data_IF_634643083304
#
_entry.id   IF_634643083304
#
_cell.length_a   1.000
_cell.length_b   1.000
_cell.length_c   1.000
_cell.angle_alpha   90.00
_cell.angle_beta   90.00
_cell.angle_gamma   90.00
#
_symmetry.space_group_name_H-M   'P 1'
#
loop_
_entity.id
_entity.type
_entity.pdbx_description
1 polymer ?
#
# COMPACT_ATOMS: atom_id res chain seq x y z
N UNK A 1 -15.48 8.62 -21.18
CA UNK A 1 -13.54 8.05 -20.69
C UNK A 1 -13.55 6.97 -20.53
N UNK A 2 -13.25 5.89 -20.75
CA UNK A 2 -13.02 4.48 -20.04
C UNK A 2 -11.70 4.64 -18.73
N UNK A 3 -12.07 4.84 -18.10
CA UNK A 3 -11.53 4.52 -16.61
C UNK A 3 -10.38 3.70 -16.86
N UNK A 4 -8.73 4.28 -16.28
CA UNK A 4 -7.53 3.26 -16.60
C UNK A 4 -7.74 2.27 -15.56
N UNK A 5 -8.38 2.03 -14.70
CA UNK A 5 -9.12 1.14 -14.13
C UNK A 5 -10.37 -0.46 -14.77
N UNK A 6 -11.30 0.36 -15.24
CA UNK A 6 -12.13 -0.69 -16.20
C UNK A 6 -11.59 -0.85 -17.51
N UNK A 7 -10.35 -0.21 -17.75
CA UNK A 7 -9.27 -0.83 -19.27
C UNK A 7 -8.65 -2.09 -18.61
N UNK A 8 -7.92 -1.97 -17.80
CA UNK A 8 -7.06 -3.19 -16.78
C UNK A 8 -7.56 -3.94 -16.67
N UNK A 9 -9.22 -4.04 -15.81
CA UNK A 9 -9.96 -4.69 -15.67
C UNK A 9 -10.32 -5.74 -16.51
N UNK A 10 -10.56 -4.87 -17.70
CA UNK A 10 -11.31 -5.55 -19.74
C UNK A 10 -10.37 -6.10 -20.12
N UNK A 11 -8.62 -5.60 -20.19
CA UNK A 11 -7.70 -6.48 -20.27
C UNK A 11 -7.39 -7.96 -19.57
N UNK A 12 -7.46 -8.17 -18.63
CA UNK A 12 -7.28 -8.77 -17.50
C UNK A 12 -8.13 -10.01 -17.75
N UNK A 13 -9.43 -9.26 -17.27
CA UNK A 13 -10.92 -10.54 -17.74
C UNK A 13 -10.78 -11.04 -19.40
N UNK A 14 -10.13 -10.27 -20.04
CA UNK A 14 -9.80 -11.20 -21.42
C UNK A 14 -8.94 -12.13 -21.95
N UNK A 15 -7.30 -11.41 -20.73
CA UNK A 15 -6.65 -12.67 -20.73
C UNK A 15 -6.28 -13.75 -19.82
N UNK A 16 -7.14 -13.37 -18.44
CA UNK A 16 -7.94 -14.67 -17.39
C UNK A 16 -9.01 -15.85 -18.42
N UNK A 17 -9.70 -15.27 -18.94
CA UNK A 17 -10.47 -15.95 -19.76
C UNK A 17 -9.66 -16.51 -20.55
N UNK A 18 -8.53 -15.59 -21.44
CA UNK A 18 -8.09 -16.71 -22.81
C UNK A 18 -6.86 -18.03 -22.10
N UNK A 19 -6.22 -17.59 -20.55
CA UNK A 19 -5.40 -18.35 -19.95
C UNK A 19 -5.78 -19.19 -18.89
N UNK A 20 -7.74 -19.57 -19.03
CA UNK A 20 -8.14 -20.60 -18.55
C UNK A 20 -8.99 -21.46 -19.58
N UNK A 21 -8.83 -21.05 -21.21
CA UNK A 21 -8.85 -22.41 -22.15
C UNK A 21 -7.88 -22.41 -22.54
N UNK A 22 -6.80 -21.87 -22.56
CA UNK A 22 -5.40 -23.14 -22.64
C UNK A 22 -5.00 -24.16 -21.86
N UNK A 23 -5.57 -25.19 -22.04
CA UNK A 23 -5.01 -26.63 -21.12
C UNK A 23 -3.23 -26.43 -20.59
N UNK A 24 -3.07 -26.04 -19.27
CA UNK A 24 -1.73 -26.25 -18.92
C UNK A 24 -1.87 -25.74 -17.58
N UNK A 25 -1.38 -26.45 -16.42
CA UNK A 25 -1.51 -25.94 -15.04
C UNK A 25 -0.34 -25.00 -14.74
N UNK A 26 -0.52 -23.57 -15.45
CA UNK A 26 -0.16 -22.58 -14.91
C UNK A 26 0.16 -21.72 -13.42
N UNK A 27 1.20 -21.81 -12.63
CA UNK A 27 1.00 -21.59 -11.13
C UNK A 27 0.35 -20.18 -10.77
N UNK A 28 -1.27 -20.40 -10.59
CA UNK A 28 -2.05 -18.74 -10.61
C UNK A 28 -1.57 -17.94 -9.15
N UNK A 29 -0.45 -18.53 -8.52
CA UNK A 29 -0.10 -17.54 -7.36
C UNK A 29 1.27 -16.51 -8.06
N UNK A 30 1.49 -17.22 -9.07
CA UNK A 30 2.81 -16.32 -9.80
C UNK A 30 2.46 -15.36 -10.58
N UNK A 31 0.90 -15.41 -11.01
CA UNK A 31 0.71 -14.62 -11.83
C UNK A 31 -0.15 -13.81 -11.16
N UNK A 32 -0.52 -14.11 -9.83
CA UNK A 32 -0.95 -13.25 -8.83
C UNK A 32 0.38 -12.40 -8.49
N UNK A 33 1.49 -12.66 -8.02
CA UNK A 33 2.61 -11.96 -7.62
C UNK A 33 2.68 -11.22 -8.66
N UNK A 34 2.85 -11.33 -9.80
CA UNK A 34 3.09 -10.27 -11.06
C UNK A 34 2.01 -9.33 -10.94
N UNK A 35 0.68 -9.35 -10.91
CA UNK A 35 0.11 -8.28 -11.00
C UNK A 35 0.17 -7.72 -9.42
N UNK A 36 0.49 -8.09 -8.30
CA UNK A 36 0.43 -7.43 -7.22
C UNK A 36 1.69 -6.45 -6.96
N UNK A 37 2.72 -6.72 -7.86
CA UNK A 37 3.87 -6.56 -7.83
C UNK A 37 3.61 -4.70 -8.37
N UNK A 38 2.60 -5.14 -9.90
CA UNK A 38 2.46 -4.17 -10.98
C UNK A 38 1.59 -2.72 -10.29
N UNK A 39 0.89 -3.53 -9.21
CA UNK A 39 -0.66 -2.35 -8.37
C UNK A 39 0.97 -1.81 -7.18
N UNK A 40 1.44 -2.31 -6.64
CA UNK A 40 2.65 -1.75 -5.86
C UNK A 40 3.33 -0.54 -6.55
N UNK A 41 3.98 -0.81 -7.55
CA UNK A 41 4.14 0.50 -8.91
C UNK A 41 3.30 1.24 -9.24
N UNK A 42 2.54 1.02 -9.71
CA UNK A 42 1.37 2.12 -9.85
C UNK A 42 1.05 3.10 -8.85
N UNK A 43 0.87 2.60 -7.62
CA UNK A 43 0.17 3.29 -6.18
C UNK A 43 1.51 3.87 -5.79
N UNK A 44 2.77 3.64 -6.46
CA UNK A 44 3.86 4.21 -6.40
C UNK A 44 3.98 5.42 -6.96
N UNK A 45 3.60 5.19 -8.54
CA UNK A 45 3.84 6.50 -9.63
C UNK A 45 3.11 7.45 -9.04
N UNK A 46 1.41 7.24 -8.32
CA UNK A 46 0.83 8.20 -8.19
C UNK A 46 0.94 8.74 -7.00
N UNK A 47 1.76 8.41 -5.71
CA UNK A 47 1.43 8.69 -4.56
C UNK A 47 3.06 10.06 -5.01
N UNK A 48 4.00 10.02 -6.25
CA UNK A 48 4.63 10.82 -6.69
C UNK A 48 4.19 11.84 -7.33
N UNK A 49 2.80 11.60 -7.83
CA UNK A 49 1.93 12.78 -8.88
C UNK A 49 0.82 13.28 -7.44
N UNK A 50 0.89 12.82 -6.39
CA UNK A 50 -0.04 13.74 -5.43
C UNK A 50 1.10 14.58 -4.49
N UNK A 51 2.31 14.14 -4.61
CA UNK A 51 3.51 14.93 -4.27
C UNK A 51 3.40 16.37 -4.74
N UNK A 52 3.83 15.41 -6.20
CA UNK A 52 3.95 17.12 -6.75
C UNK A 52 2.65 17.88 -6.92
N UNK A 53 1.24 17.80 -6.90
CA UNK A 53 0.30 18.35 -6.54
C UNK A 53 0.34 19.39 -5.12
N UNK A 54 0.98 18.68 -4.22
CA UNK A 54 0.66 18.76 -2.91
C UNK A 54 1.89 20.32 -2.97
N UNK A 55 3.11 20.04 -3.75
CA UNK A 55 4.17 21.21 -4.08
C UNK A 55 3.68 22.51 -4.92
N UNK A 56 3.05 21.60 -5.56
CA UNK A 56 2.46 23.04 -6.89
C UNK A 56 1.14 24.13 -5.98
N UNK A 57 0.30 23.35 -5.17
CA UNK A 57 -0.13 23.85 -3.99
C UNK A 57 0.52 24.84 -3.56
N UNK A 58 1.61 24.51 -2.61
CA UNK A 58 2.39 25.12 -1.76
C UNK A 58 2.90 26.33 -2.87
N UNK A 59 3.37 25.94 -4.13
CA UNK A 59 3.65 27.39 -4.92
C UNK A 59 2.94 28.80 -5.08
N UNK A 60 1.52 28.27 -5.14
CA UNK A 60 0.72 29.28 -5.75
C UNK A 60 0.49 29.93 -4.32
N UNK A 61 -0.02 29.20 -2.89
CA UNK A 61 0.67 29.61 -2.03
C UNK A 61 1.16 31.26 -1.80
N UNK A 62 2.61 30.79 -1.90
CA UNK A 62 3.91 31.75 -1.61
C UNK A 62 3.19 32.47 -2.83
N UNK A 63 3.17 32.39 -4.03
CA UNK A 63 2.97 33.32 -4.83
C UNK A 63 1.46 34.19 -4.53
N UNK A 64 0.52 33.96 -4.03
CA UNK A 64 -0.57 34.72 -3.43
C UNK A 64 -0.10 35.85 -2.29
N UNK A 65 0.74 35.09 -2.04
CA UNK A 65 1.68 36.28 -0.20
C UNK A 65 2.27 37.16 -0.63
N UNK A 66 2.99 36.97 -1.81
CA UNK A 66 3.63 38.04 -2.92
C UNK A 66 2.88 38.65 -3.30
N UNK A 67 1.72 38.78 -4.29
CA UNK A 67 1.20 39.67 -4.77
C UNK A 67 0.20 40.54 -3.66
N UNK A 68 -0.29 39.69 -2.83
CA UNK A 68 -0.89 40.55 -2.24
C UNK A 68 0.11 41.37 -0.81
N UNK A 69 1.51 40.91 -0.55
CA UNK A 69 2.52 41.90 0.48
C UNK A 69 2.34 43.24 -0.73
N UNK A 70 2.70 43.19 -1.78
CA UNK A 70 3.07 43.83 -3.27
C UNK A 70 1.85 44.71 -2.84
N UNK A 71 0.60 44.03 -3.13
CA UNK A 71 -0.32 45.15 -3.27
C UNK A 71 -0.66 45.95 -2.05
N UNK A 72 -0.55 45.64 -0.90
CA UNK A 72 -0.99 45.99 -0.17
C UNK A 72 0.29 47.33 0.01
N UNK A 73 1.60 47.04 -0.40
CA UNK A 73 2.57 48.15 -0.39
C UNK A 73 2.22 49.19 -1.45
N UNK A 74 2.20 48.36 -2.62
CA UNK A 74 1.41 49.74 -3.05
C UNK A 74 0.30 50.48 -2.75
N UNK A 75 -0.58 50.17 -2.02
CA UNK A 75 -1.76 51.03 -1.37
C UNK A 75 -1.28 51.95 -0.48
N UNK A 76 -0.25 51.51 0.56
CA UNK A 76 0.36 52.55 1.14
C UNK A 76 1.46 53.25 0.98
N UNK A 77 2.11 52.89 -0.56
CA UNK A 77 3.06 54.28 -1.59
C UNK A 77 1.93 55.17 -2.25
N UNK A 78 0.64 54.72 -2.85
CA UNK A 78 -0.49 56.00 -2.91
C UNK A 78 -1.01 56.53 -2.29
N UNK A 79 -1.36 56.27 -0.75
CA UNK A 79 -0.96 57.14 0.22
C UNK A 79 -0.41 58.42 -0.06
N UNK A 80 0.97 58.10 0.42
CA UNK A 80 2.26 58.92 0.36
C UNK A 80 2.08 59.66 -1.01
N UNK A 81 2.15 59.16 -2.19
CA UNK A 81 2.20 60.05 -3.53
C UNK A 81 1.18 60.76 -3.43
N UNK A 82 -0.70 60.71 -3.07
CA UNK A 82 -1.45 61.41 -2.62
C UNK A 82 -1.10 62.55 -1.88
N UNK A 83 -0.53 62.31 0.00
CA UNK A 83 -0.38 63.11 0.63
C UNK A 83 0.81 64.25 0.61
N UNK A 84 1.37 63.89 -0.33
CA UNK A 84 3.05 64.75 -1.19
C UNK A 84 2.05 65.43 -2.38
N UNK A 85 0.90 65.08 -2.99
CA UNK A 85 0.23 66.18 -4.38
C UNK A 85 1.22 66.16 -5.43
N UNK A 86 1.68 64.68 -5.52
CA UNK A 86 2.09 64.16 -6.37
C UNK A 86 1.34 63.76 -7.54
N UNK A 87 0.26 63.94 -8.44
CA UNK A 87 -0.94 63.30 -8.91
C UNK A 87 -0.15 62.04 -9.54
N UNK A 88 0.49 62.61 -10.96
CA UNK A 88 1.00 61.69 -11.55
C UNK A 88 1.76 60.31 -11.39
N UNK A 89 2.94 60.60 -10.20
CA UNK A 89 3.05 59.10 -9.19
C UNK A 89 1.71 58.61 -8.38
N UNK A 90 0.84 59.30 -7.87
CA UNK A 90 -0.21 58.66 -7.68
C UNK A 90 -1.56 57.63 -8.20
N UNK A 91 -1.57 57.90 -9.53
CA UNK A 91 -2.14 57.56 -10.66
C UNK A 91 -1.52 56.29 -11.03
N UNK A 92 -0.12 56.33 -11.33
CA UNK A 92 0.65 55.01 -11.73
C UNK A 92 0.40 54.25 -10.58
N UNK A 93 0.79 54.41 -9.13
CA UNK A 93 1.26 53.19 -8.19
C UNK A 93 -0.74 52.86 -8.08
N UNK A 94 -1.67 53.35 -8.13
CA UNK A 94 -3.13 53.27 -7.90
C UNK A 94 -2.85 51.70 -9.15
N UNK A 95 -2.66 52.01 -10.66
CA UNK A 95 -2.44 51.05 -11.78
C UNK A 95 -1.67 49.92 -11.26
N UNK A 96 -0.91 50.03 -10.66
CA UNK A 96 -0.24 48.76 -9.93
C UNK A 96 -0.83 48.40 -9.12
N UNK A 97 -1.28 49.05 -8.25
CA UNK A 97 -1.88 48.61 -6.98
C UNK A 97 -3.40 47.36 -7.29
N UNK A 98 -3.83 48.03 -8.51
CA UNK A 98 -4.91 47.10 -9.42
C UNK A 98 -4.40 46.06 -9.84
N UNK A 99 -3.61 45.56 -10.70
CA UNK A 99 -2.63 44.99 -11.25
C UNK A 99 -2.21 43.92 -10.31
N UNK A 100 -2.08 44.34 -9.04
CA UNK A 100 -1.51 43.12 -7.84
C UNK A 100 -2.60 42.50 -7.04
N UNK A 101 -3.35 43.58 -7.26
CA UNK A 101 -5.18 42.94 -6.77
C UNK A 101 -5.42 41.55 -7.07
N UNK A 102 -5.84 42.04 -8.89
CA UNK A 102 -6.50 41.40 -9.85
C UNK A 102 -5.20 39.73 -9.71
N UNK A 103 -3.98 39.71 -9.73
CA UNK A 103 -3.14 38.94 -9.74
C UNK A 103 -3.25 38.21 -8.42
N UNK A 104 -3.19 38.60 -7.13
CA UNK A 104 -3.88 37.74 -6.22
C UNK A 104 -5.16 37.38 -5.86
N UNK A 105 -6.29 37.80 -6.91
CA UNK A 105 -7.58 37.17 -7.01
C UNK A 105 -7.29 35.94 -7.64
N UNK A 106 -6.55 35.91 -9.12
CA UNK A 106 -6.50 34.54 -9.63
C UNK A 106 -5.53 33.65 -8.80
N UNK A 107 -4.66 34.12 -8.53
CA UNK A 107 -3.74 32.83 -7.90
C UNK A 107 -4.44 32.51 -6.56
N UNK A 108 -4.82 32.99 -5.89
CA UNK A 108 -6.41 32.60 -4.82
C UNK A 108 -6.91 31.58 -5.42
N UNK A 109 -8.09 31.91 -6.53
CA UNK A 109 -8.81 30.96 -7.16
C UNK A 109 -7.93 29.39 -7.38
N UNK A 110 -6.22 29.63 -8.00
CA UNK A 110 -5.64 28.58 -8.04
C UNK A 110 -5.17 27.61 -7.01
N UNK A 111 -4.83 28.18 -6.21
CA UNK A 111 -4.54 27.89 -4.90
C UNK A 111 -5.83 26.85 -4.60
N UNK A 112 -6.86 27.76 -4.01
CA UNK A 112 -8.23 27.14 -3.56
C UNK A 112 -8.71 25.39 -4.56
N UNK A 113 -8.59 25.65 -5.75
CA UNK A 113 -8.70 24.53 -6.82
C UNK A 113 -7.63 24.13 -6.51
N UNK A 114 -6.73 23.95 -6.68
CA UNK A 114 -5.46 23.31 -6.34
C UNK A 114 -5.23 22.17 -5.03
N UNK A 115 -6.14 22.85 -3.98
CA UNK A 115 -6.20 22.24 -2.56
C UNK A 115 -7.65 21.06 -2.82
N UNK A 116 -8.59 21.60 -3.19
CA UNK A 116 -9.32 20.87 -3.55
C UNK A 116 -9.41 19.81 -4.64
N UNK A 117 -8.59 19.76 -5.51
CA UNK A 117 -8.10 19.05 -6.38
C UNK A 117 -7.03 17.61 -5.44
N UNK A 118 -6.14 18.05 -4.92
CA UNK A 118 -4.88 17.68 -3.80
C UNK A 118 -6.12 16.72 -2.71
N UNK A 119 -7.03 16.87 -2.32
CA UNK A 119 -8.05 16.24 -0.89
C UNK A 119 -8.54 14.90 -1.94
N UNK A 120 -9.03 15.38 -3.28
CA UNK A 120 -9.70 14.75 -4.29
C UNK A 120 -8.07 13.29 -4.28
N UNK A 121 -7.36 13.57 -4.63
CA UNK A 121 -6.15 12.74 -4.79
C UNK A 121 -5.60 12.07 -3.72
N UNK A 122 -5.40 12.75 -2.67
CA UNK A 122 -5.06 12.41 -1.26
C UNK A 122 -6.23 11.17 -0.77
N UNK A 123 -7.13 11.41 -0.71
CA UNK A 123 -8.63 10.17 -0.80
C UNK A 123 -8.55 8.87 -1.68
N UNK A 124 -8.59 9.00 -3.00
CA UNK A 124 -7.73 8.29 -3.96
C UNK A 124 -6.87 7.38 -3.87
N UNK A 125 -5.60 7.83 -3.13
CA UNK A 125 -4.29 7.36 -3.24
C UNK A 125 -4.39 6.52 -1.97
N UNK A 126 -5.33 6.95 -0.81
CA UNK A 126 -5.61 5.95 -0.01
C UNK A 126 -6.34 4.85 -0.06
N UNK A 127 -7.42 4.78 -1.11
CA UNK A 127 -7.83 3.96 -1.43
C UNK A 127 -7.42 2.96 -2.18
N UNK A 128 -6.14 3.22 -3.10
CA UNK A 128 -5.56 2.19 -3.66
C UNK A 128 -4.52 1.24 -2.72
N UNK A 129 -3.96 2.53 -1.75
CA UNK A 129 -3.19 1.73 -0.79
C UNK A 129 -4.07 0.73 0.32
N UNK A 130 -5.07 0.62 0.58
CA UNK A 130 -6.08 -0.33 1.40
C UNK A 130 -6.03 -1.42 0.51
N UNK A 131 -6.63 -1.12 -1.03
CA UNK A 131 -6.72 -2.11 -2.40
C UNK A 131 -5.64 -3.39 -2.36
N UNK A 132 -4.10 -2.75 -2.44
CA UNK A 132 -3.08 -3.40 -2.58
C UNK A 132 -2.94 -4.32 -1.34
N UNK A 133 -3.04 -3.58 -0.15
CA UNK A 133 -3.39 -4.68 1.26
C UNK A 133 -3.99 -5.66 1.09
N UNK A 134 -5.13 -5.51 0.67
CA UNK A 134 -6.32 -6.31 0.84
C UNK A 134 -5.92 -7.64 -0.13
N UNK A 135 -5.00 -7.49 -0.99
CA UNK A 135 -4.98 -8.08 -2.32
C UNK A 135 -3.11 -8.80 -1.91
N UNK A 136 -2.74 -8.26 -0.87
CA UNK A 136 -1.64 -9.56 0.23
C UNK A 136 -2.29 -10.51 0.83
N UNK A 137 -3.44 -9.90 1.18
CA UNK A 137 -4.57 -11.15 2.11
C UNK A 137 -5.01 -11.71 1.61
N UNK A 138 -5.27 -11.79 0.30
CA UNK A 138 -5.96 -12.55 -0.83
C UNK A 138 -4.78 -13.32 -1.04
N UNK A 139 -3.88 -12.98 -1.35
CA UNK A 139 -2.77 -13.41 -2.09
C UNK A 139 -2.47 -15.08 -0.88
N UNK A 140 -2.16 -14.08 0.49
CA UNK A 140 -1.95 -15.10 1.47
C UNK A 140 -2.90 -15.96 1.62
N UNK A 141 -4.07 -16.11 1.83
CA UNK A 141 -5.08 -16.73 2.13
C UNK A 141 -5.05 -18.14 0.64
N UNK A 142 -4.94 -17.60 -0.98
CA UNK A 142 -4.17 -18.74 -1.55
C UNK A 142 -3.42 -19.36 -1.60
N UNK A 143 -2.48 -19.00 -0.96
CA UNK A 143 -1.28 -19.78 -0.70
C UNK A 143 -1.52 -20.51 0.22
N UNK A 144 -2.83 -20.31 1.28
CA UNK A 144 -2.48 -21.08 2.37
C UNK A 144 -3.51 -22.69 1.87
N UNK A 145 -4.40 -22.38 0.85
CA UNK A 145 -5.40 -23.04 0.58
C UNK A 145 -4.80 -23.81 -0.86
N UNK A 146 -3.52 -23.68 -1.71
CA UNK A 146 -2.46 -24.56 -1.63
C UNK A 146 -2.02 -25.37 -1.00
N UNK A 147 -1.46 -24.64 -0.52
CA UNK A 147 -0.64 -26.26 0.76
C UNK A 147 -1.57 -26.87 1.40
N UNK A 148 -2.70 -26.35 1.58
CA UNK A 148 -3.51 -27.90 2.16
C UNK A 148 -3.91 -28.75 1.32
N UNK A 149 -3.85 -28.69 -0.42
CA UNK A 149 -4.09 -28.59 -1.20
C UNK A 149 -3.23 -29.98 -2.13
N UNK A 150 -1.61 -29.46 -2.05
CA UNK A 150 -0.78 -30.33 -2.09
C UNK A 150 -0.21 -31.31 -0.79
N UNK A 151 -0.62 -30.63 0.38
CA UNK A 151 -0.78 -31.95 1.34
C UNK A 151 -1.92 -33.45 1.40
N UNK A 152 -2.92 -32.25 0.45
CA UNK A 152 -4.20 -34.17 0.69
C UNK A 152 -3.54 -34.90 -0.31
N UNK A 153 -3.28 -33.79 -1.70
CA UNK A 153 -2.50 -34.91 -2.94
C UNK A 153 -1.56 -35.55 -2.11
N UNK A 154 -0.47 -35.23 -1.29
CA UNK A 154 0.84 -36.34 -1.19
C UNK A 154 0.44 -37.03 -0.05
N UNK A 155 -0.73 -37.18 0.75
CA UNK A 155 -1.19 -38.02 2.02
C UNK A 155 -1.89 -39.14 1.14
N UNK A 156 -2.61 -38.95 0.13
CA UNK A 156 -3.31 -39.62 -0.39
C UNK A 156 -2.26 -40.31 -1.75
N UNK A 157 -1.36 -39.68 -2.61
CA UNK A 157 -0.54 -40.31 -3.05
C UNK A 157 0.48 -41.41 -2.36
N UNK A 158 0.74 -41.27 -1.25
CA UNK A 158 1.40 -42.29 -0.11
C UNK A 158 0.45 -43.81 0.05
N UNK A 159 -0.79 -43.62 0.65
CA UNK A 159 -2.20 -44.08 1.14
C UNK A 159 -2.29 -45.20 -0.21
N UNK A 160 -2.17 -45.05 -1.36
CA UNK A 160 -2.15 -45.37 -2.39
C UNK A 160 -1.09 -45.82 -3.29
N UNK A 161 -0.24 -45.95 -2.59
CA UNK A 161 1.13 -46.56 -2.88
C UNK A 161 1.14 -47.81 -2.04
N UNK A 162 0.76 -47.65 -0.74
CA UNK A 162 0.42 -48.49 0.24
C UNK A 162 -0.53 -49.66 -0.23
N UNK A 163 -1.53 -49.12 -0.88
CA UNK A 163 -2.68 -50.56 -1.61
C UNK A 163 -1.70 -51.34 -2.85
N UNK A 164 -0.65 -50.25 -3.49
CA UNK A 164 -0.15 -51.35 -4.15
C UNK A 164 0.95 -51.88 -3.97
N UNK A 165 1.45 -51.76 -2.52
CA UNK A 165 2.70 -52.66 -2.05
C UNK A 165 1.83 -53.25 -1.13
N UNK A 166 1.17 -54.73 -1.36
CA UNK A 166 1.41 -55.91 -0.41
C UNK A 166 2.64 -56.32 -0.34
N UNK A 167 3.42 -55.78 0.29
CA UNK A 167 5.16 -56.37 1.12
C UNK A 167 5.15 -55.82 2.31
N UNK A 168 4.63 -56.39 2.94
CA UNK A 168 4.75 -56.47 4.86
C UNK A 168 6.49 -56.29 5.54
N UNK A 169 7.05 -56.04 4.44
CA UNK A 169 8.44 -56.49 5.15
C UNK A 169 9.55 -55.24 5.17
N UNK A 170 9.03 -53.90 4.63
CA UNK A 170 10.03 -53.05 5.08
C UNK A 170 9.81 -51.86 6.16
N UNK A 171 8.35 -52.64 6.91
CA UNK A 171 7.66 -52.03 8.00
C UNK A 171 8.81 -52.48 9.16
N UNK A 172 8.61 -53.92 9.63
CA UNK A 172 9.89 -54.01 10.67
C UNK A 172 11.13 -53.36 10.73
N UNK A 173 11.91 -52.87 9.57
CA UNK A 173 13.18 -52.46 9.65
C UNK A 173 12.86 -50.45 10.19
N UNK A 174 11.48 -50.36 9.61
CA UNK A 174 11.18 -49.08 10.06
C UNK A 174 11.07 -48.77 11.42
N UNK A 175 10.01 -49.94 12.43
CA UNK A 175 9.79 -49.75 14.07
C UNK A 175 10.91 -50.15 14.49
N UNK A 176 12.28 -51.21 14.10
CA UNK A 176 13.76 -50.99 14.60
C UNK A 176 14.20 -49.61 14.49
N UNK A 177 14.13 -49.37 13.46
CA UNK A 177 14.50 -47.65 13.62
C UNK A 177 14.16 -46.65 14.45
N UNK A 178 12.85 -47.03 14.65
CA UNK A 178 11.54 -45.72 15.39
C UNK A 178 11.83 -46.01 17.14
N UNK A 179 12.47 -47.40 17.31
CA UNK A 179 12.39 -47.81 18.66
C UNK A 179 14.09 -47.68 19.12
N UNK A 180 14.70 -47.44 17.97
CA UNK A 180 16.36 -46.86 17.95
C UNK A 180 15.80 -44.90 18.43
N UNK A 181 15.21 -44.44 18.04
CA UNK A 181 14.51 -43.14 17.75
C UNK A 181 13.88 -42.50 19.13
N UNK A 182 13.07 -43.52 19.93
CA UNK A 182 12.34 -43.32 20.73
C UNK A 182 13.11 -43.31 22.05
N UNK A 183 14.41 -44.33 22.31
CA UNK A 183 15.30 -44.47 23.12
C UNK A 183 16.51 -43.49 23.34
N UNK A 184 16.13 -42.93 22.11
CA UNK A 184 17.02 -41.12 22.18
C UNK A 184 16.26 -39.85 22.95
N UNK A 185 15.03 -40.05 21.98
CA UNK A 185 14.26 -38.77 22.22
C UNK A 185 13.66 -38.66 23.56
N UNK A 186 12.98 -40.29 24.51
CA UNK A 186 12.61 -40.03 25.43
C UNK A 186 13.73 -39.69 26.97
N UNK A 187 14.90 -39.02 26.63
CA UNK A 187 15.58 -38.57 27.29
C UNK A 187 15.30 -36.74 27.42
N UNK A 188 15.11 -35.82 26.20
CA UNK A 188 14.97 -34.60 26.16
C UNK A 188 14.15 -33.47 26.09
N UNK A 189 13.10 -34.30 26.07
CA UNK A 189 11.58 -32.97 25.74
C UNK A 189 10.61 -32.76 26.42
N UNK A 190 10.64 -34.07 27.28
CA UNK A 190 9.92 -34.15 28.49
C UNK A 190 10.28 -33.62 29.87
N UNK A 191 11.26 -33.45 30.16
CA UNK A 191 12.02 -33.11 31.38
C UNK A 191 12.70 -31.03 31.51
N UNK A 192 12.05 -30.43 30.60
CA UNK A 192 12.54 -29.02 30.69
C UNK A 192 11.81 -27.81 30.85
N UNK A 193 10.55 -28.36 30.84
CA UNK A 193 9.59 -27.10 30.80
C UNK A 193 8.17 -27.28 31.65
N UNK A 194 8.45 -28.19 32.75
CA UNK A 194 7.14 -28.16 33.60
C UNK A 194 7.96 -27.31 34.86
N UNK A 195 9.16 -27.88 35.38
CA UNK A 195 9.36 -27.51 36.96
C UNK A 195 9.50 -25.21 36.55
N UNK A 196 9.98 -25.29 35.30
CA UNK A 196 10.33 -23.51 35.17
C UNK A 196 9.13 -23.12 35.17
N UNK A 197 8.05 -23.52 34.56
CA UNK A 197 6.57 -22.97 34.74
C UNK A 197 6.09 -23.30 35.95
N UNK A 198 6.35 -23.87 36.75
CA UNK A 198 5.65 -24.37 38.11
C UNK A 198 6.00 -23.00 38.96
N UNK A 199 8.27 -23.06 38.72
CA UNK A 199 9.02 -21.90 39.73
C UNK A 199 8.19 -20.61 39.35
N UNK A 200 7.81 -20.23 37.92
CA UNK A 200 7.39 -18.06 37.86
C UNK A 200 6.01 -18.29 37.97
N UNK A 201 5.48 -19.45 38.04
CA UNK A 201 3.90 -19.29 38.89
C UNK A 201 3.86 -19.39 40.40
N UNK A 202 4.73 -19.84 40.68
CA UNK A 202 4.97 -19.47 42.18
C UNK A 202 4.98 -18.74 42.94
N UNK A 203 6.39 -17.85 42.17
CA UNK A 203 6.56 -16.65 42.25
C UNK A 203 5.96 -15.18 42.23
N UNK A 204 4.86 -15.82 41.29
CA UNK A 204 3.93 -14.69 40.49
C UNK A 204 2.79 -14.75 41.94
N UNK A 205 2.34 -16.04 42.19
CA UNK A 205 1.28 -15.81 43.52
C UNK A 205 1.81 -15.17 44.82
N UNK A 206 3.69 -15.05 45.00
CA UNK A 206 4.18 -14.83 46.42
C UNK A 206 4.40 -13.31 46.17
N UNK A 207 3.91 -12.22 45.18
CA UNK A 207 4.64 -11.21 44.60
C UNK A 207 3.22 -10.77 44.59
N UNK A 208 1.56 -11.03 44.97
CA UNK A 208 0.59 -9.75 45.12
C UNK A 208 -0.17 -10.75 46.30
#
# INVERSE_FOLDING_TARGET
MRNLFTRMKETISADLHQLLDHKEQKNPIAALNHYLRQCEQETEKVRQLVERQHTLKEQFNREYHLALDMMKKRHEQAQVAQAAEEAELHEFILKEHAHYEERAKRVKESYEDASKQLEELEQKYEEMKHKVKDMHIRRMELMGRENIARAHHRMNSVMKTEASYASYSQFDEMETYIDQLENQINTNYYRQTVDSKIAELEKRVKSS
#
